data_IF_143738529653
#
_entry.id   IF_143738529653
#
_cell.length_a   1.000
_cell.length_b   1.000
_cell.length_c   1.000
_cell.angle_alpha   90.00
_cell.angle_beta   90.00
_cell.angle_gamma   90.00
#
_symmetry.space_group_name_H-M   'P 1'
#
loop_
_entity.id
_entity.type
_entity.pdbx_description
1 polymer ?
#
# COMPACT_ATOMS: atom_id res chain seq x y z
N UNK A 1 -14.54 -1.25 -0.98
CA UNK A 1 -14.40 0.14 -0.30
C UNK A 1 -12.87 -0.56 -0.07
N UNK A 2 -11.97 0.94 0.16
CA UNK A 2 -10.57 1.20 0.45
C UNK A 2 -10.70 1.77 1.73
N UNK A 3 -9.60 1.04 2.29
CA UNK A 3 -9.74 1.46 3.89
C UNK A 3 -8.07 2.41 4.25
N UNK A 4 -8.47 3.57 4.58
CA UNK A 4 -7.38 4.38 4.95
C UNK A 4 -7.71 5.24 6.52
N UNK A 5 -6.37 4.60 6.94
CA UNK A 5 -6.57 5.57 8.23
C UNK A 5 -5.50 6.24 8.56
N UNK A 6 -6.29 7.74 8.80
CA UNK A 6 -5.50 9.12 9.12
C UNK A 6 -3.86 8.85 10.36
N UNK A 7 -3.26 9.44 9.58
CA UNK A 7 -1.59 9.21 10.22
C UNK A 7 -1.28 10.69 10.23
N UNK A 8 -1.03 11.83 11.31
CA UNK A 8 -0.42 13.05 11.04
C UNK A 8 -0.40 13.84 12.13
N UNK A 9 0.44 13.84 12.96
CA UNK A 9 0.82 14.74 14.32
C UNK A 9 0.53 16.77 13.48
N UNK A 10 0.50 16.47 12.31
CA UNK A 10 0.18 17.68 11.72
C UNK A 10 -0.97 18.53 11.65
N UNK A 11 -1.55 19.43 12.73
CA UNK A 11 -3.11 20.27 12.47
C UNK A 11 -3.58 20.55 10.89
N UNK A 12 -2.22 20.96 9.88
CA UNK A 12 -2.46 21.23 8.49
C UNK A 12 -1.65 20.31 7.68
N UNK A 13 -1.84 18.96 7.34
CA UNK A 13 -1.13 17.74 7.27
C UNK A 13 -1.91 16.81 7.22
N UNK A 14 -2.87 16.12 7.08
CA UNK A 14 -3.78 14.82 7.23
C UNK A 14 -3.48 13.93 5.79
N UNK A 15 -2.90 12.75 6.52
CA UNK A 15 -2.69 11.86 5.36
C UNK A 15 -3.24 10.64 5.87
N UNK A 16 -4.15 10.13 4.47
CA UNK A 16 -5.03 8.79 4.94
C UNK A 16 -4.17 7.83 3.92
N UNK A 17 -3.46 6.96 4.99
CA UNK A 17 -2.93 5.64 4.61
C UNK A 17 -3.35 4.24 4.52
N UNK A 18 -3.24 3.40 3.29
CA UNK A 18 -3.33 2.64 3.70
C UNK A 18 -3.26 1.53 4.19
N UNK A 19 -4.55 0.83 5.21
CA UNK A 19 -4.58 0.00 6.01
C UNK A 19 -3.79 -1.60 5.61
N UNK A 20 -4.39 -2.01 4.66
CA UNK A 20 -3.68 -2.80 3.85
C UNK A 20 -2.45 -3.28 3.67
N UNK A 21 -1.38 -1.99 3.65
CA UNK A 21 -0.05 -2.07 3.06
C UNK A 21 0.62 -0.80 3.75
N UNK A 22 -0.12 -0.93 5.48
CA UNK A 22 0.63 0.28 6.01
C UNK A 22 1.27 1.49 5.67
N UNK A 23 0.55 1.88 4.53
CA UNK A 23 1.42 3.13 3.91
C UNK A 23 2.54 2.70 2.49
N UNK A 24 2.94 1.38 2.51
CA UNK A 24 3.91 1.23 1.85
C UNK A 24 3.39 1.07 -0.07
N UNK A 25 2.16 1.12 -0.32
CA UNK A 25 1.87 0.92 -1.68
C UNK A 25 1.68 -0.72 -2.41
N UNK A 26 2.60 -1.09 -1.32
CA UNK A 26 3.23 -2.36 -1.94
C UNK A 26 2.44 -4.08 -0.99
N UNK A 27 2.86 -5.03 -1.39
CA UNK A 27 2.44 -6.48 -0.77
C UNK A 27 3.76 -7.23 -0.82
N UNK A 28 3.82 -8.25 -0.39
CA UNK A 28 4.82 -9.45 -1.08
C UNK A 28 4.15 -10.00 -1.33
N UNK A 29 4.92 -10.64 -3.04
CA UNK A 29 3.98 -11.55 -4.04
C UNK A 29 4.95 -12.44 -4.01
N UNK A 30 4.44 -13.84 -4.20
CA UNK A 30 5.25 -15.43 -3.90
C UNK A 30 5.03 -15.19 -5.79
N UNK A 31 5.77 -15.42 -6.47
CA UNK A 31 6.31 -15.06 -8.02
C UNK A 31 7.06 -16.86 -8.40
N UNK A 32 6.85 -17.39 -9.15
CA UNK A 32 7.61 -18.26 -9.79
C UNK A 32 8.65 -18.03 -10.87
N UNK A 33 9.74 -18.04 -10.33
CA UNK A 33 10.70 -17.79 -11.07
C UNK A 33 10.92 -18.07 -12.48
N UNK A 34 10.59 -17.67 -13.52
CA UNK A 34 10.49 -18.63 -14.73
C UNK A 34 11.81 -18.82 -15.50
N UNK A 35 13.21 -18.28 -14.92
CA UNK A 35 14.54 -18.37 -15.37
C UNK A 35 15.07 -19.58 -15.83
N UNK A 36 15.38 -19.59 -16.52
CA UNK A 36 15.04 -21.02 -17.72
C UNK A 36 16.00 -22.34 -17.11
N UNK A 37 16.16 -22.50 -15.75
CA UNK A 37 16.68 -23.53 -15.33
C UNK A 37 16.43 -23.99 -14.02
N UNK A 38 15.70 -23.33 -13.20
CA UNK A 38 14.96 -23.45 -11.84
C UNK A 38 13.78 -22.72 -11.87
N UNK A 39 12.43 -23.62 -11.37
CA UNK A 39 11.16 -23.35 -10.97
C UNK A 39 11.40 -22.86 -9.14
N UNK A 40 12.36 -21.77 -9.05
CA UNK A 40 12.04 -21.40 -7.59
C UNK A 40 11.04 -20.57 -7.26
N UNK A 41 10.52 -20.68 -6.19
CA UNK A 41 9.17 -19.22 -5.55
C UNK A 41 10.70 -18.35 -4.54
N UNK A 42 10.27 -17.07 -5.87
CA UNK A 42 10.47 -16.03 -4.82
C UNK A 42 9.90 -14.89 -4.38
N UNK A 43 9.79 -14.34 -3.24
CA UNK A 43 9.52 -13.21 -2.91
C UNK A 43 9.43 -11.71 -3.53
N UNK A 44 8.58 -11.36 -4.33
CA UNK A 44 8.99 -9.94 -4.92
C UNK A 44 7.69 -8.75 -4.50
N UNK A 45 7.82 -7.41 -4.65
CA UNK A 45 7.37 -6.62 -4.28
C UNK A 45 5.91 -6.38 -5.16
N UNK A 46 4.68 -6.73 -4.61
CA UNK A 46 3.76 -6.52 -5.90
C UNK A 46 2.99 -5.14 -5.46
N UNK A 47 2.31 -4.46 -6.43
CA UNK A 47 1.25 -3.89 -5.83
C UNK A 47 0.05 -3.67 -5.52
N UNK A 48 0.18 -2.95 -4.01
CA UNK A 48 -1.17 -3.25 -2.79
C UNK A 48 -2.16 -3.54 -3.53
N UNK A 49 -3.15 -4.32 -3.75
CA UNK A 49 -4.93 -4.42 -4.52
C UNK A 49 -5.64 -2.92 -3.92
N UNK A 50 -5.56 -3.20 -2.44
CA UNK A 50 -6.23 -2.05 -1.73
C UNK A 50 -6.35 -0.63 -1.92
N UNK A 51 -5.15 -0.09 -2.49
CA UNK A 51 -4.46 1.15 -2.13
C UNK A 51 -4.21 1.43 -3.77
N UNK A 52 -4.30 0.15 -4.78
CA UNK A 52 -3.59 0.46 -5.82
C UNK A 52 -2.19 1.03 -6.39
N UNK A 53 -1.43 0.67 -5.24
CA UNK A 53 0.08 1.27 -4.86
C UNK A 53 -0.13 3.01 -4.91
N UNK A 54 -1.32 3.21 -4.34
CA UNK A 54 -1.40 5.04 -4.15
C UNK A 54 -0.75 5.16 -2.90
N UNK A 55 -0.32 4.06 -1.76
CA UNK A 55 0.38 4.33 -0.53
C UNK A 55 -0.54 5.33 0.63
N UNK A 56 -0.21 6.53 0.04
CA UNK A 56 -1.35 7.66 0.98
C UNK A 56 -1.43 8.42 0.14
N UNK A 57 -3.05 9.23 0.63
CA UNK A 57 -3.75 10.26 -0.07
C UNK A 57 -3.43 11.35 0.73
N UNK A 58 -3.13 12.58 0.16
CA UNK A 58 -3.65 14.24 1.10
C UNK A 58 -5.00 14.03 1.04
N UNK A 59 -5.39 13.75 2.40
CA UNK A 59 -6.45 14.16 3.03
C UNK A 59 -7.02 15.63 3.58
N UNK A 60 -8.11 16.44 3.79
CA UNK A 60 -8.31 17.70 4.55
C UNK A 60 -9.05 17.07 5.91
N UNK A 61 -8.58 18.20 6.43
CA UNK A 61 -9.60 18.07 8.07
C UNK A 61 -11.14 17.44 7.57
N UNK A 62 -11.49 18.22 7.22
CA UNK A 62 -12.92 17.86 6.80
C UNK A 62 -13.29 17.21 6.33
N UNK A 63 -12.38 16.13 5.25
CA UNK A 63 -13.09 14.90 4.58
C UNK A 63 -13.22 13.60 5.49
N UNK A 64 -13.64 14.04 7.22
CA UNK A 64 -13.69 12.75 8.20
C UNK A 64 -14.71 13.19 8.86
N UNK A 65 -15.57 13.95 8.69
CA UNK A 65 -16.85 14.09 9.24
C UNK A 65 -18.24 13.49 9.18
#
# INVERSE_FOLDING_TARGET
>A
MRRFRTEGDNPNEYWAVCDDCDGTGSVNVVVLNDDESFNELITEAGTCPACDGVSFIEAEADDFD
#
